data_IF_133658976507
#
_entry.id   IF_133658976507
#
_cell.length_a   1.000
_cell.length_b   1.000
_cell.length_c   1.000
_cell.angle_alpha   90.00
_cell.angle_beta   90.00
_cell.angle_gamma   90.00
#
_symmetry.space_group_name_H-M   'P 1'
#
loop_
_entity.id
_entity.type
_entity.pdbx_description
1 polymer ?
#
# COMPACT_ATOMS: atom_id res chain seq x y z
N UNK A 1 -18.27 4.91 -12.41
CA UNK A 1 -17.48 3.89 -11.45
C UNK A 1 -17.85 2.87 -10.86
N UNK A 2 -17.18 1.43 -10.58
CA UNK A 2 -17.91 0.47 -10.15
C UNK A 2 -17.29 -0.31 -9.06
N UNK A 3 -16.69 -0.17 -8.08
CA UNK A 3 -16.15 -1.11 -7.14
C UNK A 3 -17.03 -1.76 -5.76
N UNK A 4 -16.90 -2.98 -6.46
CA UNK A 4 -17.52 -4.30 -5.99
C UNK A 4 -17.15 -4.24 -4.33
N UNK A 5 -16.13 -4.25 -4.14
CA UNK A 5 -15.41 -4.18 -2.80
C UNK A 5 -15.77 -3.52 -1.92
N UNK A 6 -16.21 -2.04 -2.10
CA UNK A 6 -16.89 -1.09 -1.25
C UNK A 6 -18.34 -1.75 -0.68
N UNK A 7 -19.04 -2.60 -1.06
CA UNK A 7 -20.32 -3.27 -0.50
C UNK A 7 -20.19 -4.34 0.26
N UNK A 8 -18.91 -5.12 0.68
CA UNK A 8 -18.24 -6.15 1.40
C UNK A 8 -18.00 -5.41 2.69
N UNK A 9 -18.45 -6.17 3.90
CA UNK A 9 -17.73 -5.44 5.21
C UNK A 9 -16.86 -6.64 5.26
N UNK A 10 -15.72 -6.30 5.79
CA UNK A 10 -14.50 -6.80 6.10
C UNK A 10 -14.04 -6.95 7.66
N UNK A 11 -14.25 -7.32 8.46
CA UNK A 11 -14.17 -7.36 10.14
C UNK A 11 -12.82 -7.17 10.81
N UNK A 12 -11.64 -6.64 9.89
CA UNK A 12 -10.47 -6.25 10.16
C UNK A 12 -9.97 -5.11 11.00
N UNK A 13 -9.54 -4.50 12.06
CA UNK A 13 -9.19 -3.65 12.49
C UNK A 13 -7.80 -3.71 13.48
N UNK A 14 -7.64 -2.70 13.24
CA UNK A 14 -6.19 -2.21 14.67
C UNK A 14 -6.19 -1.50 15.49
N UNK A 15 -5.62 -1.47 16.37
CA UNK A 15 -5.53 -0.73 17.69
C UNK A 15 -5.40 0.79 17.68
N UNK A 16 -4.54 0.99 16.51
CA UNK A 16 -4.24 2.41 15.96
C UNK A 16 -5.02 3.06 15.07
N UNK A 17 -6.11 2.39 14.42
CA UNK A 17 -7.11 2.50 13.45
C UNK A 17 -8.15 4.08 13.37
N UNK A 18 -7.93 5.00 12.82
CA UNK A 18 -8.17 6.33 13.19
C UNK A 18 -7.42 7.40 13.69
N UNK A 19 -5.88 7.00 14.11
CA UNK A 19 -5.23 7.78 15.16
C UNK A 19 -3.99 7.73 13.86
N UNK A 20 -3.53 8.68 13.15
CA UNK A 20 -2.48 9.44 12.15
C UNK A 20 -1.54 9.96 13.19
N UNK A 21 0.09 9.43 12.34
CA UNK A 21 0.72 10.62 12.73
C UNK A 21 1.42 10.97 11.96
N UNK A 22 2.45 12.52 12.49
CA UNK A 22 3.21 13.08 11.42
C UNK A 22 4.29 12.44 11.42
N UNK A 23 4.95 11.61 10.16
CA UNK A 23 6.20 11.38 10.25
C UNK A 23 7.53 12.10 9.84
N UNK A 24 7.14 13.12 9.01
CA UNK A 24 8.22 14.20 8.84
C UNK A 24 7.39 15.46 8.37
N UNK A 25 7.76 16.81 8.37
CA UNK A 25 6.82 18.17 8.37
C UNK A 25 5.82 17.90 7.45
N UNK A 26 6.08 17.38 6.09
CA UNK A 26 5.49 17.02 5.03
C UNK A 26 4.55 15.82 4.88
N UNK A 27 4.62 14.59 5.65
CA UNK A 27 4.23 13.65 5.58
C UNK A 27 3.28 13.04 6.82
N UNK A 28 2.57 12.45 6.68
CA UNK A 28 1.82 11.91 7.90
C UNK A 28 1.01 10.25 7.17
N UNK A 29 0.69 9.94 8.16
CA UNK A 29 0.22 7.95 8.17
C UNK A 29 -1.04 8.61 8.78
N UNK A 30 -1.74 7.83 8.07
CA UNK A 30 -2.97 7.53 8.47
C UNK A 30 -3.57 6.21 8.36
N UNK A 31 -3.63 5.45 9.62
CA UNK A 31 -3.83 3.71 9.82
C UNK A 31 -5.49 3.70 9.37
N UNK A 32 -6.40 3.14 8.96
CA UNK A 32 -7.38 2.92 8.99
C UNK A 32 -7.93 1.25 8.75
N UNK A 33 -8.32 0.94 9.76
CA UNK A 33 -8.53 -0.78 9.64
C UNK A 33 -7.33 -1.05 9.92
N UNK A 34 -6.32 -1.98 9.20
CA UNK A 34 -5.52 -2.45 8.46
C UNK A 34 -4.25 -2.18 7.97
N UNK A 35 -5.33 -0.89 7.26
CA UNK A 35 -3.85 -0.48 5.99
C UNK A 35 -3.97 0.84 6.26
N UNK A 36 -3.01 1.69 5.53
CA UNK A 36 -2.00 2.76 6.08
C UNK A 36 -2.35 3.64 4.16
N UNK A 37 -2.76 4.33 4.42
CA UNK A 37 -2.98 5.67 3.45
C UNK A 37 -2.09 6.43 4.37
N UNK A 38 -1.22 7.65 2.78
CA UNK A 38 -0.54 8.47 3.38
C UNK A 38 -0.68 9.94 3.06
N UNK A 39 -0.50 10.94 3.51
CA UNK A 39 -0.89 12.48 3.03
C UNK A 39 0.13 13.27 2.87
N UNK A 40 0.96 13.62 1.84
CA UNK A 40 1.44 14.11 1.37
C UNK A 40 1.88 16.03 1.11
N UNK A 41 1.93 16.55 2.23
CA UNK A 41 1.86 18.29 1.85
C UNK A 41 1.79 18.77 3.30
N UNK A 42 2.30 20.25 3.29
CA UNK A 42 2.16 20.78 4.70
C UNK A 42 0.74 20.53 5.29
N UNK A 43 0.65 20.81 6.63
CA UNK A 43 -0.82 20.84 6.63
C UNK A 43 -1.28 22.38 7.00
N UNK A 44 -2.61 22.69 6.52
CA UNK A 44 -3.05 24.29 6.50
C UNK A 44 -3.70 24.23 5.62
N UNK A 45 -4.81 25.35 6.00
CA UNK A 45 -5.93 25.68 4.65
C UNK A 45 -5.37 26.07 3.54
N UNK A 46 -5.94 25.55 2.71
CA UNK A 46 -5.66 26.25 1.29
C UNK A 46 -4.39 25.42 0.51
N UNK A 47 -3.32 24.58 1.67
CA UNK A 47 -2.11 23.76 0.60
C UNK A 47 -2.58 22.79 0.10
N UNK A 48 -1.22 22.79 -1.08
CA UNK A 48 -1.23 21.37 -2.04
C UNK A 48 -0.58 20.31 -1.54
N UNK A 49 -1.73 19.29 -1.37
CA UNK A 49 -1.20 17.86 -1.17
C UNK A 49 -1.56 16.71 -2.13
N UNK A 50 -0.91 15.63 -1.56
CA UNK A 50 -1.57 14.34 -2.33
C UNK A 50 -1.96 13.51 -1.63
N UNK A 51 -2.31 12.68 -1.82
CA UNK A 51 -2.90 11.61 -1.23
C UNK A 51 -2.42 10.07 -2.13
N UNK A 52 -1.75 9.28 -1.27
CA UNK A 52 -0.78 8.14 -1.30
C UNK A 52 -2.10 6.62 -0.99
N UNK A 53 -2.06 5.63 -2.47
CA UNK A 53 -3.78 4.79 -1.52
C UNK A 53 -4.80 5.74 -1.17
N UNK A 54 -6.14 4.60 -1.39
CA UNK A 54 -7.18 5.16 -0.77
C UNK A 54 -8.17 4.03 0.48
N UNK A 55 -6.82 3.42 0.89
CA UNK A 55 -7.63 2.50 2.12
C UNK A 55 -8.29 1.27 1.80
N UNK A 56 -8.89 1.02 2.78
CA UNK A 56 -10.12 -0.61 2.71
C UNK A 56 -11.76 0.04 2.38
N UNK A 57 -12.31 -0.69 1.85
CA UNK A 57 -13.22 -0.49 1.44
C UNK A 57 -14.37 -0.18 2.51
N UNK A 58 -14.73 1.51 2.59
CA UNK A 58 -15.55 2.08 3.27
C UNK A 58 -14.58 3.35 3.96
N UNK A 59 -13.65 3.22 3.83
CA UNK A 59 -12.38 4.18 4.38
C UNK A 59 -12.68 5.85 3.77
N UNK A 60 -13.28 5.94 2.52
CA UNK A 60 -13.47 7.07 1.89
C UNK A 60 -13.84 8.69 3.32
N UNK A 61 -14.60 8.32 3.84
CA UNK A 61 -15.59 9.37 4.98
C UNK A 61 -14.51 9.32 5.87
N UNK A 62 -13.78 8.63 6.30
CA UNK A 62 -12.53 8.68 7.29
C UNK A 62 -11.53 9.56 6.86
N UNK A 63 -10.87 8.98 5.17
CA UNK A 63 -9.85 9.88 4.49
C UNK A 63 -10.64 11.18 4.05
N UNK A 64 -11.74 11.56 3.70
CA UNK A 64 -12.25 12.97 3.92
C UNK A 64 -12.47 13.86 4.88
N UNK A 65 -12.91 13.04 6.27
CA UNK A 65 -13.22 13.70 7.61
C UNK A 65 -11.00 14.54 7.71
N UNK A 66 -9.86 13.08 7.46
CA UNK A 66 -8.92 13.70 7.97
C UNK A 66 -8.65 14.53 7.23
N UNK A 67 -8.12 14.34 5.75
CA UNK A 67 -8.00 15.77 4.72
C UNK A 67 -8.06 16.92 5.08
N UNK A 68 -10.19 17.23 5.35
CA UNK A 68 -10.63 18.17 5.68
C UNK A 68 -10.09 18.84 7.03
N UNK A 69 -9.40 18.35 8.16
CA UNK A 69 -8.91 18.49 9.07
C UNK A 69 -7.43 19.03 9.14
N UNK A 70 -6.71 18.52 7.89
CA UNK A 70 -5.67 19.03 7.75
C UNK A 70 -5.08 19.91 6.62
N UNK A 71 -6.39 20.21 5.50
CA UNK A 71 -5.49 21.13 4.87
C UNK A 71 -7.03 22.23 4.61
N UNK A 72 -7.93 21.98 5.61
CA UNK A 72 -8.98 22.59 5.34
C UNK A 72 -10.03 22.10 4.42
N UNK A 73 -11.31 22.58 4.89
CA UNK A 73 -12.85 22.35 3.89
C UNK A 73 -12.53 22.73 2.57
N UNK A 74 -13.16 21.55 1.72
CA UNK A 74 -13.17 21.93 0.15
C UNK A 74 -12.20 22.15 -0.31
N UNK A 75 -10.89 21.76 0.29
CA UNK A 75 -9.22 21.56 -0.72
C UNK A 75 -9.10 20.22 -1.05
N UNK A 76 -9.08 19.82 -2.39
CA UNK A 76 -9.15 18.25 -2.76
C UNK A 76 -7.77 18.05 -3.34
N UNK A 77 -7.62 16.94 -3.03
CA UNK A 77 -5.77 17.23 -3.11
C UNK A 77 -5.95 16.87 -4.82
N UNK A 78 -4.40 17.09 -5.00
CA UNK A 78 -3.75 17.43 -6.66
C UNK A 78 -3.66 16.23 -7.71
N UNK A 79 -3.88 14.75 -6.73
CA UNK A 79 -3.87 13.42 -7.18
C UNK A 79 -3.87 12.95 -6.11
N UNK A 80 -4.31 11.37 -6.50
CA UNK A 80 -4.60 10.28 -6.05
C UNK A 80 -3.23 9.24 -6.60
N UNK A 81 -2.34 9.03 -5.70
CA UNK A 81 -1.13 7.65 -6.23
C UNK A 81 -1.38 6.49 -5.85
N UNK A 82 -1.75 5.40 -6.46
CA UNK A 82 -1.90 4.21 -6.00
C UNK A 82 -0.26 3.56 -6.13
N UNK A 83 -0.03 2.66 -4.75
CA UNK A 83 0.86 1.87 -4.82
C UNK A 83 0.69 0.57 -6.01
N UNK A 84 -0.40 0.31 -5.62
CA UNK A 84 -1.31 -0.84 -6.40
C UNK A 84 -2.82 -0.85 -6.47
N UNK A 85 -3.19 -1.61 -6.94
CA UNK A 85 -4.76 -1.98 -6.95
C UNK A 85 -5.28 -2.86 -6.23
N UNK A 86 -5.09 -3.75 -4.85
CA UNK A 86 -5.54 -4.22 -4.41
C UNK A 86 -6.55 -4.32 -3.59
N UNK A 87 -7.77 -4.56 -2.89
CA UNK A 87 -8.91 -3.86 -2.57
C UNK A 87 -8.66 -2.97 -0.80
N UNK A 88 -7.87 -3.46 -0.54
CA UNK A 88 -7.58 -2.20 0.87
C UNK A 88 -6.61 -1.64 0.56
N UNK A 89 -6.17 -1.08 -1.09
CA UNK A 89 -5.46 0.00 -1.12
C UNK A 89 -6.00 1.31 -2.05
N UNK A 90 -7.42 0.52 -3.11
CA UNK A 90 -8.34 1.50 -4.05
C UNK A 90 -9.68 1.54 -2.92
N UNK A 91 -9.92 0.58 -1.87
CA UNK A 91 -11.48 0.39 -1.28
C UNK A 91 -12.33 1.66 -0.81
N UNK A 92 -11.76 2.64 -0.57
CA UNK A 92 -12.25 3.57 -0.74
C UNK A 92 -12.46 4.86 -1.82
N UNK A 93 -11.74 4.47 -3.05
CA UNK A 93 -11.15 5.40 -4.44
C UNK A 93 -12.02 6.28 -4.76
N UNK A 94 -13.66 5.17 -4.91
CA UNK A 94 -14.78 5.71 -5.88
C UNK A 94 -15.31 6.87 -5.54
N UNK A 95 -15.34 6.81 -4.23
CA UNK A 95 -16.20 7.92 -3.15
C UNK A 95 -15.00 8.99 -2.92
N UNK A 96 -14.07 8.88 -3.11
CA UNK A 96 -12.75 9.93 -2.92
C UNK A 96 -12.67 10.54 -4.17
N UNK A 97 -12.93 10.28 -5.38
CA UNK A 97 -13.50 10.45 -6.89
C UNK A 97 -14.33 11.37 -6.82
N UNK A 98 -15.59 10.61 -6.57
CA UNK A 98 -16.76 11.17 -6.71
C UNK A 98 -16.97 12.71 -6.16
N UNK A 99 -16.40 12.98 -4.71
CA UNK A 99 -16.14 13.97 -3.92
C UNK A 99 -15.28 14.89 -4.32
N UNK A 100 -14.15 14.56 -4.91
CA UNK A 100 -13.14 15.74 -4.99
C UNK A 100 -12.69 15.89 -6.86
N UNK A 101 -13.26 14.43 -7.67
CA UNK A 101 -12.62 14.44 -9.04
C UNK A 101 -11.26 14.86 -9.39
N UNK A 102 -10.28 14.93 -9.32
CA UNK A 102 -9.04 14.77 -9.01
C UNK A 102 -8.62 13.55 -10.18
N UNK A 103 -7.19 13.51 -10.62
CA UNK A 103 -6.47 12.18 -11.33
C UNK A 103 -6.00 11.55 -10.28
N UNK A 104 -6.21 10.06 -10.38
CA UNK A 104 -5.66 8.89 -10.22
C UNK A 104 -4.08 8.74 -11.01
N UNK A 105 -2.98 8.29 -10.62
CA UNK A 105 -1.64 7.69 -11.01
C UNK A 105 -1.70 6.68 -10.91
N UNK A 106 -1.08 5.45 -11.00
CA UNK A 106 -0.12 4.04 -10.89
C UNK A 106 0.23 3.79 -12.07
N UNK A 107 0.97 2.41 -11.64
CA UNK A 107 2.06 1.79 -12.89
C UNK A 107 1.38 1.49 -13.89
N UNK A 108 1.88 1.05 -14.95
CA UNK A 108 0.92 1.22 -16.31
C UNK A 108 0.89 -0.33 -16.31
N UNK A 109 1.03 -1.34 -15.53
CA UNK A 109 0.98 -2.38 -15.51
C UNK A 109 -0.12 -2.81 -15.12
N UNK A 110 -0.62 -1.82 -13.60
CA UNK A 110 -1.65 -2.14 -12.77
C UNK A 110 -2.89 -0.99 -13.97
N UNK A 111 -2.80 -0.79 -14.88
CA UNK A 111 -3.97 -0.42 -15.76
C UNK A 111 -5.12 -1.81 -16.27
N UNK A 112 -5.15 -2.63 -16.58
CA UNK A 112 -5.89 -3.99 -16.76
C UNK A 112 -7.12 -4.06 -15.80
N UNK A 113 -6.15 -3.82 -14.31
CA UNK A 113 -6.96 -4.09 -13.15
C UNK A 113 -7.79 -3.03 -12.30
N UNK A 114 -6.78 -1.94 -12.79
CA UNK A 114 -7.83 -0.70 -12.53
C UNK A 114 -8.76 -0.05 -13.42
N UNK A 115 -8.58 -0.51 -14.58
CA UNK A 115 -10.09 -0.28 -16.01
C UNK A 115 -11.31 -1.62 -15.79
N UNK A 116 -10.51 -2.15 -15.25
CA UNK A 116 -12.30 -3.45 -15.30
C UNK A 116 -12.04 -4.43 -16.19
N UNK A 117 -10.64 -4.57 -16.71
CA UNK A 117 -10.06 -5.85 -17.90
C UNK A 117 -9.62 -6.81 -17.54
N UNK A 118 -8.95 -6.80 -16.22
CA UNK A 118 -8.28 -7.98 -15.69
C UNK A 118 -8.87 -7.98 -14.05
N UNK A 119 -8.96 -9.34 -13.63
CA UNK A 119 -8.99 -9.42 -12.13
C UNK A 119 -7.80 -9.85 -11.39
N UNK A 120 -7.38 -9.43 -10.37
CA UNK A 120 -5.75 -9.78 -9.61
C UNK A 120 -6.17 -11.71 -9.86
N UNK A 121 -4.87 -12.03 -9.78
CA UNK A 121 -4.64 -13.46 -8.96
C UNK A 121 -5.68 -14.38 -7.98
N UNK A 122 -6.45 -14.89 -7.57
CA UNK A 122 -6.87 -15.58 -6.50
C UNK A 122 -5.50 -15.83 -5.31
N UNK A 123 -6.31 -15.06 -4.72
CA UNK A 123 -5.29 -15.17 -3.34
C UNK A 123 -5.32 -16.47 -2.61
N UNK A 124 -4.02 -17.00 -2.17
CA UNK A 124 -3.67 -18.35 -1.74
C UNK A 124 -3.84 -18.69 -0.23
N UNK A 125 -5.31 -19.65 -0.60
CA UNK A 125 -5.73 -19.62 1.40
C UNK A 125 -4.76 -20.52 2.13
N UNK A 126 -4.04 -21.37 1.11
CA UNK A 126 -2.81 -22.40 1.28
C UNK A 126 -1.52 -22.28 2.05
N UNK A 127 -1.12 -21.02 1.69
CA UNK A 127 -0.10 -20.82 2.70
C UNK A 127 -0.29 -20.46 4.10
N UNK A 128 0.99 -20.50 4.88
CA UNK A 128 1.18 -20.24 6.26
C UNK A 128 0.70 -18.66 6.72
N UNK A 129 -0.53 -18.43 7.63
CA UNK A 129 -1.28 -17.30 7.87
C UNK A 129 -2.30 -17.18 8.72
N UNK A 130 -2.60 -18.13 9.14
CA UNK A 130 -3.85 -18.21 10.50
C UNK A 130 -4.74 -18.05 9.57
N UNK A 131 -6.00 -17.55 10.72
CA UNK A 131 -7.05 -17.07 10.11
C UNK A 131 -7.10 -16.44 8.78
N UNK A 132 -6.30 -15.26 8.83
CA UNK A 132 -5.91 -14.15 7.59
C UNK A 132 -6.26 -14.82 5.58
N UNK A 133 -5.15 -15.90 6.05
CA UNK A 133 -4.83 -16.93 5.14
C UNK A 133 -6.15 -17.78 4.78
N UNK A 134 -6.59 -18.38 5.48
CA UNK A 134 -7.71 -19.11 5.52
C UNK A 134 -9.21 -18.34 4.96
N UNK A 135 -9.45 -17.41 5.65
CA UNK A 135 -10.71 -16.47 4.92
C UNK A 135 -10.23 -15.34 3.46
N UNK A 136 -9.06 -15.44 3.10
CA UNK A 136 -8.56 -14.86 2.13
C UNK A 136 -9.26 -14.81 0.64
N UNK A 137 -9.70 -16.24 0.17
CA UNK A 137 -10.37 -16.33 -0.81
C UNK A 137 -11.77 -15.70 -0.73
N UNK A 138 -12.41 -14.77 0.58
CA UNK A 138 -12.89 -14.13 0.20
C UNK A 138 -12.74 -12.40 0.54
N UNK A 139 -12.04 -12.48 0.25
CA UNK A 139 -10.78 -11.01 -0.15
C UNK A 139 -11.36 -10.44 -1.68
N UNK A 140 -11.69 -9.34 -1.89
CA UNK A 140 -12.21 -8.60 -3.12
C UNK A 140 -10.69 -8.87 -4.10
N UNK A 141 -10.93 -9.79 -5.07
CA UNK A 141 -9.91 -9.45 -6.39
C UNK A 141 -10.19 -9.14 -7.45
N UNK A 142 -11.48 -8.89 -7.97
CA UNK A 142 -12.24 -8.25 -8.88
C UNK A 142 -11.66 -6.97 -9.14
N UNK A 143 -11.61 -6.66 -10.41
CA UNK A 143 -11.48 -5.23 -11.28
C UNK A 143 -12.66 -4.22 -10.77
N UNK A 144 -11.53 -3.20 -10.45
CA UNK A 144 -12.24 -2.03 -10.45
C UNK A 144 -12.06 -1.07 -11.70
N UNK A 145 -13.88 -0.14 -11.81
CA UNK A 145 -13.48 0.53 -13.05
C UNK A 145 -13.38 2.22 -12.52
N UNK A 146 -12.11 2.41 -12.91
CA UNK A 146 -11.97 3.87 -12.95
C UNK A 146 -11.69 4.35 -13.84
N UNK A 147 -12.26 4.09 -15.50
CA UNK A 147 -12.50 4.48 -16.51
C UNK A 147 -12.78 5.73 -16.56
N UNK A 148 -11.55 6.78 -17.35
CA UNK A 148 -11.33 8.35 -17.69
C UNK A 148 -10.45 9.39 -16.20
N UNK A 149 -10.31 8.15 -15.18
CA UNK A 149 -9.82 8.70 -14.01
C UNK A 149 -8.47 8.35 -14.06
N UNK A 150 -8.06 7.34 -14.38
CA UNK A 150 -6.40 6.57 -14.08
C UNK A 150 -5.55 6.66 -15.49
N UNK A 151 -4.61 7.89 -14.55
CA UNK A 151 -3.35 7.53 -15.46
C UNK A 151 -2.22 6.76 -14.88
N UNK A 152 -1.31 6.27 -16.08
CA UNK A 152 0.05 6.17 -16.22
C UNK A 152 1.03 6.86 -15.32
N UNK A 153 1.62 6.40 -14.20
CA UNK A 153 2.98 6.91 -13.60
C UNK A 153 3.96 7.56 -14.42
N UNK A 154 4.60 8.57 -15.05
CA UNK A 154 5.27 9.29 -15.49
C UNK A 154 6.73 8.38 -15.81
N UNK A 155 6.79 7.83 -17.48
CA UNK A 155 8.16 6.71 -17.43
C UNK A 155 9.54 7.44 -16.46
N UNK A 156 9.53 8.81 -16.56
CA UNK A 156 11.16 9.35 -16.34
C UNK A 156 11.11 9.06 -14.54
N UNK A 157 10.42 8.32 -13.89
CA UNK A 157 10.50 7.95 -12.73
C UNK A 157 9.57 9.21 -11.21
N UNK A 158 9.35 10.38 -12.08
CA UNK A 158 9.27 11.31 -11.37
C UNK A 158 7.54 10.85 -10.86
N UNK A 159 6.75 11.14 -9.83
CA UNK A 159 5.77 11.20 -8.98
C UNK A 159 4.68 12.66 -9.72
N UNK A 160 3.69 12.80 -10.01
CA UNK A 160 3.48 13.87 -10.24
C UNK A 160 2.82 14.46 -8.90
N UNK A 161 3.03 15.89 -8.83
CA UNK A 161 2.65 16.89 -7.34
C UNK A 161 3.67 16.24 -6.24
N UNK A 162 4.89 15.45 -6.37
CA UNK A 162 5.87 15.46 -5.21
C UNK A 162 7.10 15.67 -5.77
N UNK A 163 7.52 17.01 -5.66
CA UNK A 163 8.96 17.25 -5.81
C UNK A 163 10.13 16.75 -5.18
N UNK A 164 10.48 15.87 -5.78
CA UNK A 164 11.83 15.24 -5.12
C UNK A 164 11.34 13.89 -4.46
N UNK A 165 10.18 13.28 -5.04
CA UNK A 165 10.19 12.13 -4.94
C UNK A 165 10.56 11.29 -6.28
N UNK A 166 10.04 10.28 -6.43
CA UNK A 166 10.49 9.09 -7.13
C UNK A 166 10.08 7.62 -6.57
N UNK A 167 9.14 7.34 -8.12
CA UNK A 167 8.57 6.26 -7.84
C UNK A 167 9.38 4.86 -8.52
N UNK A 168 9.43 3.74 -7.76
CA UNK A 168 10.42 2.81 -7.77
C UNK A 168 9.59 1.30 -8.40
N UNK A 169 10.02 0.84 -9.39
CA UNK A 169 9.20 -0.45 -9.65
C UNK A 169 9.29 -1.45 -8.48
N UNK A 170 8.91 -1.94 -7.72
CA UNK A 170 9.05 -3.06 -6.88
C UNK A 170 7.66 -4.15 -6.91
N UNK A 171 7.78 -4.92 -8.20
CA UNK A 171 6.78 -5.95 -8.06
C UNK A 171 6.89 -7.51 -7.21
N UNK A 172 6.21 -8.12 -7.74
CA UNK A 172 6.28 -9.31 -6.84
C UNK A 172 4.79 -9.56 -5.91
N UNK A 173 4.40 -8.60 -5.28
CA UNK A 173 3.05 -8.39 -4.71
C UNK A 173 2.05 -8.26 -5.66
N UNK A 174 1.88 -7.30 -6.48
CA UNK A 174 1.17 -7.73 -7.66
C UNK A 174 2.32 -7.09 -8.80
N UNK A 175 2.31 -7.00 -10.28
CA UNK A 175 2.98 -7.09 -11.14
C UNK A 175 3.65 -5.46 -11.70
N UNK A 176 2.65 -4.79 -11.18
CA UNK A 176 2.96 -3.29 -11.30
C UNK A 176 2.87 -2.33 -9.84
N UNK A 177 3.11 -2.52 -8.68
CA UNK A 177 3.64 -2.14 -7.69
C UNK A 177 5.36 -1.64 -7.60
N UNK A 178 4.66 -0.34 -7.20
CA UNK A 178 5.71 0.53 -6.63
C UNK A 178 5.87 1.05 -5.40
N UNK A 179 7.02 1.33 -5.25
CA UNK A 179 7.27 2.62 -3.79
C UNK A 179 7.76 3.61 -4.05
N UNK A 180 7.40 4.83 -3.40
CA UNK A 180 7.99 6.06 -3.43
C UNK A 180 8.92 6.37 -2.51
N UNK A 181 10.49 7.18 -3.08
CA UNK A 181 11.32 7.66 -2.53
C UNK A 181 11.90 8.90 -2.61
N UNK A 182 12.46 9.61 -1.60
CA UNK A 182 12.52 10.96 -1.79
C UNK A 182 13.97 10.59 -0.86
N UNK A 183 14.98 10.76 -2.24
CA UNK A 183 16.70 10.76 -1.66
C UNK A 183 17.39 12.07 -0.47
N UNK A 184 16.53 13.30 -0.35
CA UNK A 184 16.74 13.92 0.14
C UNK A 184 16.84 14.07 2.17
N UNK A 185 15.89 13.47 2.55
CA UNK A 185 15.80 13.08 3.45
C UNK A 185 15.65 11.26 3.69
N UNK A 186 15.76 10.60 2.76
CA UNK A 186 15.58 9.43 2.94
C UNK A 186 14.37 8.56 3.55
N UNK A 187 12.94 9.50 2.81
CA UNK A 187 11.81 8.86 2.83
C UNK A 187 11.27 7.93 1.89
N UNK A 188 10.82 6.50 2.69
CA UNK A 188 10.49 5.74 1.63
C UNK A 188 9.05 5.62 1.90
N UNK A 189 7.83 5.18 0.88
CA UNK A 189 6.70 4.83 1.22
C UNK A 189 6.82 3.96 -0.19
N UNK A 190 6.65 2.86 1.24
CA UNK A 190 6.96 0.86 0.77
C UNK A 190 5.80 0.65 0.23
N UNK A 191 4.77 0.69 0.30
CA UNK A 191 3.50 0.15 -0.03
C UNK A 191 3.89 -1.41 0.17
N UNK A 192 3.14 -2.26 -0.12
CA UNK A 192 3.44 -3.60 -0.01
C UNK A 192 4.59 -4.41 -0.27
N UNK A 193 5.90 -3.97 -0.85
CA UNK A 193 7.00 -4.67 -1.28
C UNK A 193 7.52 -5.19 0.20
N UNK A 194 7.27 -4.85 1.06
CA UNK A 194 7.57 -5.61 2.25
C UNK A 194 6.52 -4.53 3.48
N UNK A 195 6.01 -5.31 4.56
CA UNK A 195 5.15 -4.77 5.86
C UNK A 195 6.19 -4.88 7.15
N UNK A 196 5.55 -3.75 8.29
CA UNK A 196 6.25 -3.81 9.27
C UNK A 196 5.36 -4.52 10.39
N UNK A 197 4.51 -5.22 9.99
CA UNK A 197 3.46 -6.33 11.32
C UNK A 197 3.65 -7.65 9.95
N UNK A 198 3.54 -8.48 11.26
CA UNK A 198 3.28 -10.16 10.46
C UNK A 198 2.14 -9.88 10.46
N UNK A 199 1.68 -9.94 8.96
CA UNK A 199 0.01 -9.93 8.25
C UNK A 199 -0.31 -11.25 8.50
N UNK A 200 0.14 -12.09 8.74
CA UNK A 200 -0.67 -13.87 8.99
C UNK A 200 -1.16 -14.06 10.84
N UNK A 201 -0.73 -13.14 11.44
CA UNK A 201 -1.15 -13.28 12.96
C UNK A 201 -2.34 -12.03 12.90
N UNK A 202 -3.68 -12.36 13.11
CA UNK A 202 -4.33 -11.63 13.81
C UNK A 202 -4.04 -10.89 15.07
N UNK A 203 -3.47 -11.63 15.87
CA UNK A 203 -3.38 -10.60 17.22
C UNK A 203 -1.98 -9.84 16.73
N UNK A 204 -0.87 -9.80 15.84
CA UNK A 204 0.05 -8.91 15.69
C UNK A 204 -0.36 -7.72 14.68
N UNK A 205 -1.35 -7.80 13.74
CA UNK A 205 -2.23 -6.70 13.23
C UNK A 205 -3.62 -6.44 13.90
N UNK A 206 -3.78 -7.12 15.02
CA UNK A 206 -4.44 -5.89 16.09
C UNK A 206 -3.84 -5.04 16.33
N UNK A 207 -2.79 -5.40 17.00
CA UNK A 207 -1.65 -4.73 17.96
C UNK A 207 -0.83 -3.86 17.22
N UNK A 208 -0.73 -4.06 16.31
CA UNK A 208 0.25 -3.32 15.45
C UNK A 208 2.19 -3.48 15.98
N UNK A 209 2.40 -4.66 16.51
CA UNK A 209 3.28 -4.92 17.22
C UNK A 209 4.51 -4.98 15.89
N UNK A 210 5.74 -3.93 15.96
CA UNK A 210 6.75 -4.33 15.50
C UNK A 210 7.72 -5.34 14.76
N UNK A 211 7.13 -5.73 13.30
CA UNK A 211 7.86 -7.20 13.07
C UNK A 211 7.73 -6.81 11.45
N UNK A 212 9.53 -6.73 10.88
CA UNK A 212 9.39 -6.59 9.48
C UNK A 212 8.77 -7.72 9.02
N UNK A 213 8.22 -8.15 7.68
CA UNK A 213 7.84 -9.24 6.94
C UNK A 213 8.18 -8.79 5.54
N UNK A 214 8.00 -9.83 4.41
CA UNK A 214 8.12 -9.33 3.40
C UNK A 214 6.85 -9.42 2.95
N UNK A 215 5.87 -8.98 1.62
CA UNK A 215 4.94 -8.20 1.29
C UNK A 215 4.05 -9.78 1.60
N UNK A 216 2.29 -9.16 1.90
CA UNK A 216 1.43 -10.45 2.09
C UNK A 216 1.11 -11.41 2.00
N UNK A 217 1.37 -12.65 2.31
CA UNK A 217 1.79 -13.78 2.03
C UNK A 217 0.75 -14.44 0.47
N UNK A 218 -0.32 -14.20 1.34
CA UNK A 218 -1.22 -15.06 0.22
C UNK A 218 -1.61 -14.53 -0.98
N UNK A 219 -1.47 -12.76 -1.00
CA UNK A 219 -1.57 -12.22 -2.42
C UNK A 219 -0.23 -11.59 -2.96
N UNK A 220 0.97 -12.56 -3.11
CA UNK A 220 2.08 -12.48 -3.70
C UNK A 220 2.44 -13.73 -4.42
N UNK A 221 1.95 -13.37 -5.78
CA UNK A 221 2.05 -14.57 -6.91
C UNK A 221 3.74 -14.94 -6.86
N UNK A 222 4.74 -13.91 -7.38
CA UNK A 222 5.79 -13.53 -7.56
C UNK A 222 6.86 -13.55 -6.76
N UNK A 223 7.56 -14.72 -6.30
CA UNK A 223 8.43 -14.27 -4.87
C UNK A 223 10.45 -13.91 -5.53
N UNK A 224 10.26 -14.40 -6.64
CA UNK A 224 11.94 -13.77 -6.63
C UNK A 224 11.70 -12.32 -7.29
N UNK A 225 10.73 -11.77 -7.82
CA UNK A 225 10.47 -10.70 -8.17
C UNK A 225 10.39 -9.69 -7.01
N UNK A 226 9.47 -9.99 -5.77
CA UNK A 226 9.45 -9.84 -4.28
C UNK A 226 10.99 -9.28 -3.38
N UNK A 227 11.65 -10.15 -3.60
CA UNK A 227 12.90 -10.63 -3.41
C UNK A 227 13.96 -9.41 -4.07
N UNK A 228 13.87 -9.64 -5.00
CA UNK A 228 14.63 -8.04 -5.73
C UNK A 228 14.24 -6.96 -5.49
N UNK A 229 12.96 -6.92 -5.56
CA UNK A 229 12.30 -5.13 -4.67
C UNK A 229 12.89 -4.88 -3.51
N UNK A 230 12.73 -5.57 -2.67
CA UNK A 230 13.54 -5.92 -0.77
C UNK A 230 14.62 -5.22 -1.12
N UNK A 231 15.53 -6.40 -1.70
CA UNK A 231 16.67 -5.99 -2.05
C UNK A 231 17.09 -4.45 -2.31
N UNK A 232 16.58 -4.16 -3.39
CA UNK A 232 16.31 -2.59 -3.90
C UNK A 232 16.30 -1.50 -3.22
N UNK A 233 15.29 -1.86 -2.13
CA UNK A 233 14.44 -0.56 -1.60
C UNK A 233 15.93 -0.65 -0.25
N UNK A 234 16.26 -1.73 0.05
CA UNK A 234 17.40 -1.68 0.89
C UNK A 234 18.51 -1.04 0.77
N UNK A 235 18.88 -1.35 -0.47
CA UNK A 235 20.03 -0.60 -1.05
C UNK A 235 19.98 0.71 -1.50
N UNK A 236 18.95 1.88 -1.00
CA UNK A 236 18.84 2.71 -1.01
C UNK A 236 18.63 3.56 0.59
N UNK A 237 18.71 2.54 1.45
CA UNK A 237 19.39 3.13 2.52
C UNK A 237 18.42 3.95 3.53
N UNK A 238 16.72 3.72 3.29
CA UNK A 238 15.98 4.43 3.79
C UNK A 238 16.03 5.02 5.42
N UNK A 239 16.13 6.06 5.86
CA UNK A 239 15.61 6.76 7.02
C UNK A 239 14.67 6.81 7.58
N UNK A 240 13.46 6.82 7.12
CA UNK A 240 11.91 6.33 7.39
C UNK A 240 11.21 5.80 6.56
N UNK A 241 10.59 4.87 6.65
CA UNK A 241 9.48 3.81 5.85
C UNK A 241 7.95 3.35 6.74
N UNK A 242 7.13 4.27 5.57
CA UNK A 242 5.89 3.97 5.69
C UNK A 242 5.41 2.69 5.00
N UNK A 243 4.70 1.63 5.34
CA UNK A 243 4.38 0.76 4.61
C UNK A 243 3.09 0.29 4.36
N UNK A 244 1.98 -0.55 3.31
CA UNK A 244 1.16 -0.40 3.39
C UNK A 244 -0.12 -1.04 4.54
N UNK A 245 1.36 -1.78 5.20
CA UNK A 245 0.59 -2.71 6.94
C UNK A 245 1.56 -2.77 8.10
N UNK A 246 1.31 -2.52 8.88
CA UNK A 246 1.78 -1.98 10.05
C UNK A 246 1.95 -0.31 10.57
N UNK A 247 3.38 -0.08 11.32
CA UNK A 247 3.26 1.04 12.06
C UNK A 247 4.91 1.64 10.91
N UNK A 248 4.88 3.44 11.04
CA UNK A 248 6.24 3.19 10.44
C UNK A 248 7.34 2.85 11.01
N UNK A 249 8.38 2.75 10.59
CA UNK A 249 9.66 2.10 10.82
C UNK A 249 10.77 2.81 10.26
N UNK A 250 11.51 3.14 11.46
CA UNK A 250 13.02 4.65 11.25
C UNK A 250 14.36 4.40 12.07
N UNK A 251 15.24 4.60 11.56
CA UNK A 251 16.36 5.19 11.93
C UNK A 251 17.32 3.39 11.81
N UNK A 252 17.73 3.34 13.21
CA UNK A 252 18.67 2.43 13.55
C UNK A 252 17.77 1.29 13.21
N UNK A 253 16.91 1.09 13.71
CA UNK A 253 15.87 -0.27 13.76
C UNK A 253 15.31 -0.61 12.09
N UNK A 254 14.80 0.54 11.44
CA UNK A 254 14.48 -0.21 10.25
C UNK A 254 15.43 -0.65 9.52
N UNK A 255 16.76 -0.05 9.30
CA UNK A 255 18.09 -0.46 8.43
C UNK A 255 18.50 -1.82 9.05
N UNK A 256 18.52 -2.33 10.44
CA UNK A 256 18.81 -3.56 11.01
C UNK A 256 17.81 -4.90 10.36
N UNK A 257 16.45 -4.11 10.48
CA UNK A 257 14.86 -5.08 9.93
C UNK A 257 15.07 -5.29 8.43
N UNK A 258 15.23 -4.51 7.77
CA UNK A 258 15.92 -4.12 6.41
C UNK A 258 16.75 -5.62 6.16
N UNK A 259 17.98 -5.08 6.65
CA UNK A 259 19.36 -5.65 6.24
C UNK A 259 18.74 -7.29 6.68
N UNK A 260 18.15 -7.60 7.78
CA UNK A 260 17.88 -8.81 8.11
C UNK A 260 16.86 -9.56 7.15
N UNK A 261 15.88 -8.71 6.47
CA UNK A 261 15.22 -9.43 5.89
C UNK A 261 15.38 -9.75 4.48
N UNK A 262 16.57 -8.85 4.05
CA UNK A 262 17.39 -9.05 3.25
C UNK A 262 18.14 -10.31 3.30
N UNK A 263 18.70 -10.61 4.15
CA UNK A 263 19.51 -11.53 4.59
C UNK A 263 18.96 -12.79 4.64
N UNK A 264 17.85 -12.82 5.37
CA UNK A 264 17.09 -14.05 5.16
C UNK A 264 15.66 -14.13 5.30
N UNK A 265 15.36 -13.95 3.82
CA UNK A 265 14.46 -13.73 3.03
C UNK A 265 13.86 -14.93 2.49
N UNK A 266 13.63 -15.71 2.22
CA UNK A 266 13.37 -17.08 2.32
C UNK A 266 12.66 -17.82 3.53
N UNK A 267 13.31 -17.60 4.48
CA UNK A 267 12.56 -18.10 6.16
C UNK A 267 11.87 -16.77 6.66
N UNK A 268 11.70 -15.67 6.28
CA UNK A 268 11.09 -14.72 6.81
C UNK A 268 10.17 -14.48 6.01
N UNK A 269 10.11 -14.59 4.65
CA UNK A 269 8.83 -13.67 3.69
C UNK A 269 8.32 -15.07 3.16
N UNK A 270 9.10 -15.51 2.25
CA UNK A 270 8.51 -16.74 1.53
C UNK A 270 7.62 -17.88 2.51
N UNK A 271 6.54 -18.37 2.36
CA UNK A 271 5.73 -19.28 2.77
C UNK A 271 6.41 -21.03 2.53
N UNK A 272 6.35 -21.51 3.66
CA UNK A 272 6.59 -22.85 3.04
C UNK A 272 6.23 -24.23 2.48
N UNK A 273 5.37 -23.65 2.06
CA UNK A 273 4.23 -23.98 0.62
C UNK A 273 3.15 -23.22 0.40
N UNK A 274 2.79 -23.19 -0.65
CA UNK A 274 1.78 -22.52 -1.54
C UNK A 274 1.38 -22.23 -2.67
N UNK A 275 0.30 -21.79 -3.50
CA UNK A 275 0.07 -21.97 -5.18
C UNK A 275 1.62 -21.47 -5.63
N UNK A 276 2.42 -20.40 -5.50
CA UNK A 276 3.36 -19.74 -5.95
C UNK A 276 4.60 -20.11 -5.27
N UNK A 277 4.90 -20.90 -4.40
CA UNK A 277 6.28 -21.16 -3.84
C UNK A 277 7.04 -22.17 -5.07
N UNK A 278 6.37 -22.75 -5.48
CA UNK A 278 7.25 -23.55 -6.39
C UNK A 278 7.32 -23.81 -7.30
N UNK A 279 7.16 -22.39 -8.48
CA UNK A 279 6.89 -21.80 -9.69
C UNK A 279 5.92 -22.86 -10.62
N UNK A 280 4.96 -23.56 -10.34
CA UNK A 280 4.09 -24.44 -10.89
C UNK A 280 2.76 -23.33 -10.96
N UNK A 281 2.87 -22.58 -11.99
CA UNK A 281 1.36 -21.95 -12.50
C UNK A 281 0.63 -22.95 -13.03
N UNK A 282 -0.15 -23.72 -12.52
CA UNK A 282 -0.95 -24.95 -13.09
C UNK A 282 -2.08 -23.75 -14.13
#
# INVERSE_FOLDING_TARGET
MENKAEKRIIPMTSIDSGIGEQITSDLYYFPFMIVNVVFYGYPGEGNEWVLIDAGMPRSGDNIIVEAEERFGKNNPPKAIILTHGHFDHVGGITQLIEKWKMPVYAHELEMPFLRGEEDYPDPDPTVEGGLLAKISPYYPNEAIKLEGHVQALPQDGTVPFMDGWKWIHTPGHTQGHVSLFREADGSLIAGDAFVTVKQESLYKVFTQEHEISGPPRYLTPDWEAARASVEKLAALRPVVAITGHGRPMAGKTLRENLDLLVEKFDDIAIPDHGRFVNGKQD
#
